data_IF_785640502479
#
_entry.id   IF_785640502479
#
_cell.length_a   1.000
_cell.length_b   1.000
_cell.length_c   1.000
_cell.angle_alpha   90.00
_cell.angle_beta   90.00
_cell.angle_gamma   90.00
#
_symmetry.space_group_name_H-M   'P 1'
#
loop_
_entity.id
_entity.type
_entity.pdbx_description
1 polymer ?
#
# COMPACT_ATOMS: atom_id res chain seq x y z
N UNK A 1 -26.77 38.68 -0.54
CA UNK A 1 -25.85 37.97 0.21
C UNK A 1 -24.66 37.17 -0.66
N UNK A 2 -24.73 36.14 -1.34
CA UNK A 2 -24.01 35.73 -2.25
C UNK A 2 -23.35 36.80 -3.78
N UNK A 3 -24.57 37.60 -4.04
CA UNK A 3 -24.52 38.94 -5.02
C UNK A 3 -23.22 39.60 -4.64
N UNK A 4 -23.89 40.37 -3.04
CA UNK A 4 -22.84 41.14 -2.48
C UNK A 4 -21.45 41.10 -2.51
N UNK A 5 -21.26 40.05 -2.13
CA UNK A 5 -19.68 39.33 -2.08
C UNK A 5 -18.78 39.27 -3.51
N UNK A 6 -19.63 38.70 -4.64
CA UNK A 6 -19.20 38.74 -5.68
C UNK A 6 -19.01 40.36 -6.19
N UNK A 7 -19.82 41.27 -5.73
CA UNK A 7 -19.72 42.23 -6.05
C UNK A 7 -18.66 43.35 -5.24
N UNK A 8 -17.88 43.09 -4.00
CA UNK A 8 -17.33 43.47 -2.97
C UNK A 8 -15.44 42.50 -4.08
N UNK A 9 -15.78 41.01 -4.12
CA UNK A 9 -14.55 40.80 -4.78
C UNK A 9 -14.27 41.15 -6.63
N UNK A 10 -15.01 41.36 -6.99
CA UNK A 10 -15.01 42.22 -8.59
C UNK A 10 -14.24 43.39 -8.26
N UNK A 11 -14.99 44.48 -7.36
CA UNK A 11 -14.14 45.69 -7.25
C UNK A 11 -13.23 45.69 -6.25
N UNK A 12 -12.38 44.63 -6.09
CA UNK A 12 -11.42 44.60 -5.33
C UNK A 12 -10.46 43.61 -5.80
N UNK A 13 -10.48 42.87 -7.02
CA UNK A 13 -10.01 41.91 -7.61
C UNK A 13 -9.47 40.85 -6.86
N UNK A 14 -10.19 40.35 -6.26
CA UNK A 14 -9.94 39.29 -5.52
C UNK A 14 -9.33 37.89 -6.00
N UNK A 15 -7.79 37.83 -5.33
CA UNK A 15 -7.23 36.40 -5.66
C UNK A 15 -8.02 35.23 -4.86
N UNK A 16 -8.54 35.20 -4.25
CA UNK A 16 -9.61 33.97 -3.30
C UNK A 16 -10.81 34.57 -2.98
N UNK A 17 -12.17 33.72 -3.18
CA UNK A 17 -13.02 34.44 -2.81
C UNK A 17 -13.68 33.22 -2.14
N UNK A 18 -14.45 33.76 -0.89
CA UNK A 18 -14.57 32.34 0.17
C UNK A 18 -16.40 32.45 0.04
N UNK A 19 -17.35 31.73 -0.27
CA UNK A 19 -18.47 31.64 -0.10
C UNK A 19 -19.38 30.84 0.56
N UNK A 20 -18.10 30.18 1.44
CA UNK A 20 -18.38 28.71 2.20
C UNK A 20 -19.78 29.28 3.37
N UNK A 21 -20.46 27.60 3.28
CA UNK A 21 -21.71 28.12 4.45
C UNK A 21 -22.41 29.15 4.44
N UNK A 22 -22.61 29.46 3.04
CA UNK A 22 -23.98 30.72 3.24
C UNK A 22 -25.56 30.16 2.34
N UNK A 23 -25.48 28.62 2.61
CA UNK A 23 -26.87 27.52 1.96
C UNK A 23 -27.17 28.21 0.38
N UNK A 24 -25.90 28.55 -0.04
CA UNK A 24 -26.38 28.45 -1.47
C UNK A 24 -26.84 27.12 -2.09
N UNK A 25 -27.72 27.56 -2.96
CA UNK A 25 -28.47 26.80 -4.32
C UNK A 25 -28.20 26.56 -5.47
N UNK A 26 -27.73 28.22 -5.83
CA UNK A 26 -26.93 28.14 -6.97
C UNK A 26 -25.90 29.56 -6.71
N UNK A 27 -24.61 29.35 -7.37
CA UNK A 27 -23.64 30.11 -8.00
C UNK A 27 -24.34 31.09 -9.18
N UNK A 28 -24.12 32.40 -8.93
CA UNK A 28 -24.75 33.33 -9.53
C UNK A 28 -23.43 33.32 -10.89
N UNK A 29 -24.30 33.71 -12.13
CA UNK A 29 -23.81 33.84 -13.25
C UNK A 29 -22.19 34.59 -13.52
N UNK A 30 -22.32 35.86 -12.29
CA UNK A 30 -21.23 36.92 -11.98
C UNK A 30 -19.98 36.54 -11.86
N UNK A 31 -19.89 34.63 -11.28
CA UNK A 31 -18.29 34.62 -10.68
C UNK A 31 -17.45 34.49 -11.95
N UNK A 32 -18.23 34.32 -13.13
CA UNK A 32 -17.45 34.41 -14.47
C UNK A 32 -16.32 35.58 -14.83
N UNK A 33 -17.42 37.02 -14.02
CA UNK A 33 -16.28 38.12 -13.95
C UNK A 33 -15.25 38.28 -12.97
N UNK A 34 -14.86 37.28 -12.41
CA UNK A 34 -13.65 37.06 -11.38
C UNK A 34 -12.61 36.62 -12.02
N UNK A 35 -12.06 37.45 -13.28
CA UNK A 35 -10.51 36.76 -13.91
C UNK A 35 -9.41 36.18 -13.26
N UNK A 36 -8.95 37.61 -11.96
CA UNK A 36 -7.81 36.85 -11.22
C UNK A 36 -8.30 35.98 -10.36
N UNK A 37 -8.89 35.60 -10.46
CA UNK A 37 -9.36 34.63 -8.84
C UNK A 37 -8.99 33.20 -9.26
N UNK A 38 -7.95 33.40 -8.06
CA UNK A 38 -7.00 32.04 -8.21
C UNK A 38 -7.51 30.99 -6.97
N UNK A 39 -8.54 31.10 -6.34
CA UNK A 39 -8.98 30.12 -5.40
C UNK A 39 -10.06 30.43 -4.94
N UNK A 40 -11.05 29.52 -5.16
CA UNK A 40 -12.57 29.62 -4.91
C UNK A 40 -13.00 28.26 -3.88
N UNK A 41 -13.55 28.78 -2.72
CA UNK A 41 -13.87 28.33 -1.87
C UNK A 41 -15.93 28.61 -1.86
N UNK A 42 -16.51 26.71 -2.05
CA UNK A 42 -17.83 26.81 -2.27
C UNK A 42 -18.60 25.62 -1.39
N UNK A 43 -18.01 25.27 -0.90
CA UNK A 43 -17.87 24.43 0.51
C UNK A 43 -18.91 24.64 1.48
N UNK A 44 -19.92 24.03 1.90
CA UNK A 44 -21.21 23.02 3.26
C UNK A 44 -21.89 24.79 2.50
N UNK A 45 -22.54 23.99 1.10
CA UNK A 45 -23.85 24.50 0.71
C UNK A 45 -24.60 23.56 0.05
N UNK A 46 -25.72 23.87 -0.56
CA UNK A 46 -26.36 22.83 -1.08
C UNK A 46 -26.44 22.83 -2.75
N UNK A 47 -25.33 23.27 -3.28
CA UNK A 47 -25.14 22.84 -4.75
C UNK A 47 -25.16 21.93 -5.33
N UNK A 48 -26.14 22.03 -6.43
CA UNK A 48 -26.43 20.42 -7.18
C UNK A 48 -25.68 21.26 -8.89
N UNK A 49 -25.21 22.12 -9.01
CA UNK A 49 -24.38 22.56 -10.45
C UNK A 49 -23.75 23.82 -10.28
N UNK A 50 -22.99 24.03 -11.12
CA UNK A 50 -22.40 25.22 -11.35
C UNK A 50 -22.57 26.01 -12.82
N UNK A 51 -22.38 26.98 -12.80
CA UNK A 51 -23.15 27.94 -14.31
C UNK A 51 -21.70 27.89 -14.93
N UNK A 52 -22.08 28.28 -16.19
CA UNK A 52 -21.00 27.85 -17.38
C UNK A 52 -20.16 28.65 -17.39
N UNK A 53 -20.03 29.74 -17.03
CA UNK A 53 -19.66 31.18 -16.50
C UNK A 53 -18.34 30.78 -15.98
N UNK A 54 -18.35 29.41 -15.14
CA UNK A 54 -16.95 29.15 -14.12
C UNK A 54 -15.97 29.32 -15.33
N UNK A 55 -16.13 28.68 -16.62
CA UNK A 55 -15.55 28.43 -17.48
C UNK A 55 -14.12 29.57 -17.86
N UNK A 56 -15.05 30.76 -17.67
CA UNK A 56 -13.80 32.33 -17.79
C UNK A 56 -13.00 32.40 -16.21
N UNK A 57 -12.79 31.76 -15.73
CA UNK A 57 -11.68 31.64 -14.68
C UNK A 57 -10.54 31.06 -15.31
N UNK A 58 -9.67 31.69 -15.63
CA UNK A 58 -8.94 31.03 -16.54
C UNK A 58 -7.53 30.72 -15.41
N UNK A 59 -7.41 31.69 -14.32
CA UNK A 59 -6.55 31.57 -13.25
C UNK A 59 -6.81 30.84 -12.24
N UNK A 60 -8.07 30.04 -12.31
CA UNK A 60 -8.24 29.55 -11.03
C UNK A 60 -7.29 28.22 -10.85
N UNK A 61 -6.68 27.81 -9.44
CA UNK A 61 -5.87 26.61 -9.12
C UNK A 61 -6.58 26.10 -8.05
N UNK A 62 -7.14 26.36 -7.15
CA UNK A 62 -7.92 25.62 -6.00
C UNK A 62 -9.19 25.86 -6.24
N UNK A 63 -10.26 24.86 -6.05
CA UNK A 63 -11.56 24.72 -6.54
C UNK A 63 -11.98 23.82 -5.06
N UNK A 64 -12.79 24.60 -3.96
CA UNK A 64 -13.64 23.86 -3.51
C UNK A 64 -15.19 23.69 -3.37
N UNK A 65 -15.23 22.52 -3.36
CA UNK A 65 -16.71 22.19 -3.65
C UNK A 65 -17.48 21.00 -2.44
N UNK A 66 -16.32 20.78 -1.33
CA UNK A 66 -17.36 19.77 -0.48
C UNK A 66 -18.40 20.33 0.24
N UNK A 67 -18.71 19.12 0.77
CA UNK A 67 -20.36 19.34 1.68
C UNK A 67 -21.21 20.45 0.79
N UNK A 68 -21.68 19.47 -0.26
CA UNK A 68 -22.63 20.06 -1.15
C UNK A 68 -23.62 18.98 -2.08
N UNK A 69 -24.40 19.21 -2.71
CA UNK A 69 -25.45 17.84 -3.36
C UNK A 69 -25.18 17.78 -4.56
N UNK A 70 -23.80 17.64 -4.88
CA UNK A 70 -23.80 17.14 -6.51
C UNK A 70 -23.56 15.69 -6.83
N UNK A 71 -24.19 15.16 -7.50
CA UNK A 71 -24.37 13.27 -8.20
C UNK A 71 -23.45 13.04 -9.03
N UNK A 72 -22.90 14.14 -9.92
CA UNK A 72 -21.73 13.75 -10.47
C UNK A 72 -20.73 15.28 -10.40
N UNK A 73 -19.46 14.63 -11.18
CA UNK A 73 -18.47 16.07 -11.38
C UNK A 73 -19.17 16.90 -12.26
N UNK A 74 -19.17 18.16 -12.33
CA UNK A 74 -19.98 19.09 -12.78
C UNK A 74 -19.24 19.62 -14.34
N UNK A 75 -19.75 19.17 -15.55
CA UNK A 75 -19.03 18.86 -16.41
C UNK A 75 -18.02 20.59 -17.42
N UNK A 76 -18.50 21.54 -16.24
CA UNK A 76 -17.77 22.59 -16.72
C UNK A 76 -16.11 22.84 -16.12
N UNK A 77 -16.23 21.84 -15.16
CA UNK A 77 -15.03 21.52 -14.61
C UNK A 77 -13.87 21.88 -15.74
N UNK A 78 -14.08 21.04 -16.98
CA UNK A 78 -13.31 20.05 -17.91
C UNK A 78 -12.74 21.63 -18.62
N UNK A 79 -13.08 22.92 -18.43
CA UNK A 79 -12.44 23.34 -19.03
C UNK A 79 -11.48 24.93 -18.31
N UNK A 80 -11.64 24.22 -16.78
CA UNK A 80 -10.62 24.90 -15.95
C UNK A 80 -8.94 24.39 -15.94
N UNK A 81 -8.81 24.14 -17.21
CA UNK A 81 -7.43 24.06 -17.33
C UNK A 81 -6.00 24.32 -16.43
N UNK A 82 -6.20 25.28 -15.50
CA UNK A 82 -5.48 25.26 -14.93
C UNK A 82 -5.55 25.13 -13.22
N UNK A 83 -6.39 24.73 -12.95
CA UNK A 83 -6.71 23.60 -11.70
C UNK A 83 -5.54 22.57 -11.39
N UNK A 84 -5.22 22.90 -9.93
CA UNK A 84 -4.55 22.10 -9.84
C UNK A 84 -4.48 21.41 -8.10
N UNK A 85 -6.20 21.92 -7.37
CA UNK A 85 -6.27 21.45 -6.49
C UNK A 85 -8.19 21.82 -6.40
N UNK A 86 -8.49 19.74 -6.46
CA UNK A 86 -9.35 19.94 -6.55
C UNK A 86 -10.90 19.04 -5.07
N UNK A 87 -11.21 19.71 -4.57
CA UNK A 87 -12.03 19.26 -3.34
C UNK A 87 -13.72 19.04 -3.68
N UNK A 88 -13.83 17.81 -3.48
CA UNK A 88 -15.07 17.57 -3.81
C UNK A 88 -15.81 16.71 -3.13
N UNK A 89 -15.15 16.47 -1.80
CA UNK A 89 -15.63 15.98 -0.61
C UNK A 89 -16.41 15.91 -0.01
N UNK A 90 -18.13 14.41 0.63
CA UNK A 90 -18.68 15.04 1.09
C UNK A 90 -20.20 15.32 0.23
N UNK A 91 -20.17 15.00 -1.02
CA UNK A 91 -21.03 14.68 -1.67
C UNK A 91 -21.82 13.63 -2.49
N UNK A 92 -22.56 13.82 -3.26
CA UNK A 92 -23.61 11.74 -3.34
C UNK A 92 -23.16 12.04 -4.77
N UNK A 93 -21.62 12.13 -5.18
CA UNK A 93 -21.39 11.67 -6.58
C UNK A 93 -20.92 9.91 -6.33
N UNK A 94 -21.74 9.18 -7.73
CA UNK A 94 -21.67 8.25 -7.78
C UNK A 94 -20.91 7.74 -9.38
N UNK A 95 -20.58 8.37 -9.99
CA UNK A 95 -19.66 8.55 -11.59
C UNK A 95 -18.48 9.61 -11.62
N UNK A 96 -17.81 9.28 -12.02
CA UNK A 96 -16.86 10.07 -12.59
C UNK A 96 -17.18 10.39 -14.18
N UNK A 97 -17.26 11.56 -14.69
CA UNK A 97 -17.11 11.57 -15.99
C UNK A 97 -15.71 11.55 -17.04
N UNK A 98 -15.47 10.70 -17.67
CA UNK A 98 -14.16 10.84 -18.28
C UNK A 98 -13.69 11.80 -19.10
N UNK A 99 -14.43 12.50 -19.67
CA UNK A 99 -14.21 13.65 -19.65
C UNK A 99 -13.65 14.96 -19.05
N UNK A 100 -13.95 15.01 -18.28
CA UNK A 100 -13.94 15.87 -17.54
C UNK A 100 -12.54 15.90 -16.61
N UNK A 101 -12.03 14.50 -16.34
CA UNK A 101 -10.75 14.15 -15.68
C UNK A 101 -10.05 14.78 -17.40
N UNK A 102 -10.14 14.51 -18.68
CA UNK A 102 -9.22 14.52 -19.50
C UNK A 102 -8.49 16.39 -18.96
N UNK A 103 -10.02 16.80 -19.37
CA UNK A 103 -9.96 18.54 -19.32
C UNK A 103 -8.98 19.10 -18.29
N UNK A 104 -8.27 18.32 -17.31
CA UNK A 104 -7.87 18.30 -15.75
C UNK A 104 -6.32 18.23 -15.55
N UNK A 105 -5.45 18.03 -16.16
CA UNK A 105 -4.01 17.82 -16.72
C UNK A 105 -3.22 18.03 -15.66
N UNK A 106 -3.54 19.05 -15.03
CA UNK A 106 -2.82 20.15 -14.04
C UNK A 106 -3.11 19.57 -12.96
N UNK A 107 -3.84 18.71 -12.75
CA UNK A 107 -4.31 18.67 -11.24
C UNK A 107 -3.61 17.86 -10.46
N UNK A 108 -3.01 18.61 -8.97
CA UNK A 108 -2.15 17.86 -8.08
C UNK A 108 -2.41 17.03 -7.19
N UNK A 109 -3.65 17.56 -6.55
CA UNK A 109 -5.19 17.20 -5.31
C UNK A 109 -5.94 16.91 -5.69
N UNK A 110 -6.57 15.63 -6.03
CA UNK A 110 -7.96 15.38 -5.70
C UNK A 110 -8.36 14.48 -4.98
N UNK A 111 -9.63 15.29 -4.07
CA UNK A 111 -10.40 14.74 -2.72
C UNK A 111 -11.83 14.40 -3.34
N UNK A 112 -11.96 13.18 -3.22
CA UNK A 112 -12.79 12.41 -3.79
C UNK A 112 -13.88 12.02 -2.63
N UNK A 113 -13.16 12.06 -0.85
CA UNK A 113 -13.60 11.36 0.08
C UNK A 113 -15.43 11.44 0.80
N UNK A 114 -15.93 10.78 1.05
CA UNK A 114 -17.29 10.60 1.79
C UNK A 114 -18.34 11.11 0.46
N UNK A 115 -18.43 9.95 -0.99
CA UNK A 115 -18.91 9.89 -1.88
C UNK A 115 -19.61 8.58 -2.21
N UNK A 116 -20.44 8.36 -3.12
CA UNK A 116 -20.73 7.02 -3.41
C UNK A 116 -20.15 6.46 -4.72
N UNK A 117 -18.82 6.52 -5.03
CA UNK A 117 -18.15 6.32 -6.14
C UNK A 117 -18.32 4.56 -6.12
N UNK A 118 -18.50 4.08 -7.32
CA UNK A 118 -18.42 2.83 -7.15
C UNK A 118 -17.01 2.37 -8.27
N UNK A 119 -16.87 2.69 -9.38
CA UNK A 119 -15.54 2.83 -10.54
C UNK A 119 -14.94 4.45 -11.00
N UNK A 120 -13.63 4.13 -10.71
CA UNK A 120 -12.63 5.14 -10.53
C UNK A 120 -12.48 4.91 -12.44
N UNK A 121 -12.82 5.52 -13.61
CA UNK A 121 -12.45 5.10 -14.89
C UNK A 121 -11.39 5.33 -15.29
N UNK A 122 -10.57 4.49 -16.75
CA UNK A 122 -9.27 4.70 -16.96
C UNK A 122 -8.89 5.77 -17.50
N UNK A 123 -9.58 6.56 -17.59
CA UNK A 123 -9.01 8.58 -18.21
C UNK A 123 -8.93 8.99 -16.95
N UNK A 124 -8.60 8.41 -15.42
CA UNK A 124 -7.77 8.89 -14.85
C UNK A 124 -6.53 9.10 -14.78
N UNK A 125 -5.44 8.32 -16.12
CA UNK A 125 -4.26 8.46 -16.28
C UNK A 125 -3.91 9.63 -17.09
N UNK A 126 -4.64 10.67 -16.89
CA UNK A 126 -4.49 11.52 -17.89
C UNK A 126 -4.29 13.03 -16.30
N UNK A 127 -4.57 12.73 -15.33
CA UNK A 127 -4.21 13.78 -13.95
C UNK A 127 -2.54 13.24 -13.96
N UNK A 128 -1.86 13.26 -15.15
CA UNK A 128 -0.31 13.02 -15.32
C UNK A 128 0.93 13.83 -14.11
N UNK A 129 -0.17 14.93 -13.34
CA UNK A 129 0.52 15.78 -12.25
C UNK A 129 0.07 15.29 -11.32
N UNK A 130 -0.86 14.29 -11.07
CA UNK A 130 -1.90 13.82 -9.53
C UNK A 130 -0.73 13.47 -8.91
N UNK A 131 -0.20 13.85 -7.30
CA UNK A 131 0.52 14.40 -6.43
C UNK A 131 -0.64 13.26 -5.29
N UNK A 132 -1.31 13.75 -5.27
CA UNK A 132 -2.33 13.08 -3.65
C UNK A 132 -3.75 13.23 -4.57
N UNK A 133 -3.77 11.75 -4.02
CA UNK A 133 -5.48 11.22 -4.31
C UNK A 133 -6.06 10.31 -3.85
N UNK A 134 -7.63 10.98 -2.79
CA UNK A 134 -8.17 10.67 -1.47
C UNK A 134 -9.28 10.60 -2.37
N UNK A 135 -10.19 8.68 -2.03
CA UNK A 135 -11.58 8.58 -2.54
C UNK A 135 -12.04 7.80 -1.20
N UNK A 136 -11.68 7.83 0.42
CA UNK A 136 -12.27 7.26 1.65
C UNK A 136 -13.58 7.48 1.36
N UNK A 137 -13.97 6.67 2.09
CA UNK A 137 -15.47 6.36 2.27
C UNK A 137 -15.96 6.32 0.97
N UNK A 138 -16.35 5.43 -0.04
CA UNK A 138 -16.96 5.45 -1.21
C UNK A 138 -17.28 4.03 -1.45
N UNK A 139 -17.68 3.48 -2.36
CA UNK A 139 -18.48 2.05 -2.45
C UNK A 139 -17.55 1.47 -3.86
N UNK A 140 -15.85 1.66 -3.30
CA UNK A 140 -14.83 1.24 -4.70
C UNK A 140 -14.90 -0.13 -4.80
N UNK A 141 -14.91 -0.90 -5.85
CA UNK A 141 -14.66 -2.43 -5.81
C UNK A 141 -13.55 -3.29 -6.30
N UNK A 142 -12.95 -1.93 -7.12
CA UNK A 142 -11.60 -1.88 -8.01
C UNK A 142 -10.68 -0.59 -7.79
N UNK A 143 -9.68 -0.95 -8.03
CA UNK A 143 -8.40 -0.26 -8.40
C UNK A 143 -8.50 0.05 -9.43
N UNK A 144 -8.51 1.18 -10.48
CA UNK A 144 -7.78 0.83 -12.56
C UNK A 144 -6.70 0.75 -12.01
N UNK A 145 -6.09 -0.05 -13.02
CA UNK A 145 -4.26 -0.72 -13.65
C UNK A 145 -4.32 1.35 -13.89
N UNK A 146 -4.59 1.72 -14.90
CA UNK A 146 -4.44 3.07 -15.13
C UNK A 146 -3.79 4.16 -13.90
N UNK A 147 -4.36 4.26 -12.79
CA UNK A 147 -3.61 4.48 -11.18
C UNK A 147 -2.37 4.42 -11.29
N UNK A 148 -1.82 3.17 -11.97
CA UNK A 148 -0.56 2.70 -11.63
C UNK A 148 0.40 3.96 -12.60
N UNK A 149 0.01 4.49 -13.77
CA UNK A 149 0.46 5.17 -14.71
C UNK A 149 1.07 6.67 -13.99
N UNK A 150 0.10 7.04 -12.80
CA UNK A 150 0.70 8.62 -12.45
C UNK A 150 1.85 8.30 -11.25
N UNK A 151 2.78 8.27 -11.82
CA UNK A 151 4.07 8.41 -11.58
C UNK A 151 4.75 9.35 -10.32
N UNK A 152 3.83 10.33 -10.12
CA UNK A 152 3.91 11.51 -9.18
C UNK A 152 2.91 11.59 -7.70
N UNK A 153 2.40 10.38 -8.29
CA UNK A 153 1.62 9.83 -6.45
C UNK A 153 2.51 9.45 -5.68
N UNK A 154 2.52 10.72 -4.12
CA UNK A 154 3.05 10.28 -3.18
C UNK A 154 2.04 10.30 -2.38
N UNK A 155 0.51 10.20 -2.31
CA UNK A 155 -0.44 9.75 -1.43
C UNK A 155 -1.41 9.35 -1.89
N UNK A 156 -1.59 8.08 -1.62
CA UNK A 156 -3.36 7.35 -2.12
C UNK A 156 -4.06 7.04 -0.94
N UNK A 157 -5.09 7.73 -0.55
CA UNK A 157 -6.09 7.19 0.47
C UNK A 157 -6.98 6.60 -0.10
N UNK A 158 -7.79 4.84 0.05
CA UNK A 158 -8.44 4.26 -0.51
C UNK A 158 -8.97 3.47 0.83
N UNK A 159 -9.35 3.86 1.80
CA UNK A 159 -10.05 3.56 3.09
C UNK A 159 -11.69 3.44 3.34
N UNK A 160 -12.06 2.68 3.72
CA UNK A 160 -13.31 2.69 3.49
C UNK A 160 -14.42 2.78 2.59
N UNK A 161 -13.66 1.32 1.53
CA UNK A 161 -14.18 1.08 0.03
C UNK A 161 -14.30 -0.06 0.55
N UNK A 162 -15.04 -1.28 -0.88
CA UNK A 162 -14.78 -2.14 -0.94
C UNK A 162 -14.11 -3.03 -1.92
N UNK A 163 -12.79 -2.64 -1.90
CA UNK A 163 -12.19 -3.24 -2.42
C UNK A 163 -11.43 -4.54 -2.21
N UNK A 164 -11.08 -5.48 -3.16
CA UNK A 164 -10.88 -7.08 -2.84
C UNK A 164 -9.72 -7.13 -3.40
N UNK A 165 -9.13 -6.50 -4.49
CA UNK A 165 -7.31 -6.96 -4.85
C UNK A 165 -6.80 -5.56 -4.97
N UNK A 166 -5.87 -5.80 -5.31
CA UNK A 166 -4.31 -4.43 -5.53
C UNK A 166 -3.85 -4.95 -6.84
N UNK A 167 -4.04 -3.93 -7.78
CA UNK A 167 -3.76 -4.21 -9.24
C UNK A 167 -1.76 -4.39 -9.35
N UNK A 168 -1.67 -5.39 -10.30
CA UNK A 168 -0.13 -5.17 -10.12
C UNK A 168 0.29 -3.99 -10.51
N UNK A 169 0.29 -3.36 -11.41
CA UNK A 169 0.41 -1.25 -12.04
C UNK A 169 0.67 -0.72 -11.27
N UNK A 170 0.08 -0.77 -9.72
CA UNK A 170 0.00 0.00 -8.30
C UNK A 170 1.48 -0.18 -8.07
N UNK A 171 2.20 -1.50 -8.10
CA UNK A 171 3.50 -0.88 -7.54
C UNK A 171 4.20 -0.61 -8.42
N UNK A 172 4.26 -0.47 -9.53
CA UNK A 172 5.46 0.76 -10.57
C UNK A 172 5.28 2.14 -10.20
N UNK A 173 4.26 2.50 -8.95
CA UNK A 173 4.36 3.72 -8.09
C UNK A 173 5.33 4.57 -7.47
N UNK A 174 6.69 4.20 -7.69
CA UNK A 174 8.39 4.51 -7.33
C UNK A 174 8.14 5.20 -6.38
N UNK A 175 7.66 6.69 -6.40
CA UNK A 175 6.85 7.55 -6.14
C UNK A 175 6.49 7.81 -4.54
N UNK A 176 5.66 6.67 -3.95
CA UNK A 176 4.67 6.40 -3.64
C UNK A 176 5.17 6.33 -2.01
N UNK A 177 4.81 7.09 -1.31
CA UNK A 177 4.96 7.27 0.42
C UNK A 177 3.94 7.14 1.16
N UNK A 178 2.93 7.08 1.17
CA UNK A 178 1.35 7.09 1.98
C UNK A 178 0.48 6.24 0.73
N UNK A 179 0.39 5.21 1.49
CA UNK A 179 -0.83 4.12 1.25
C UNK A 179 -2.17 3.85 1.93
N UNK A 180 -2.84 4.36 2.27
CA UNK A 180 -4.18 3.81 3.10
C UNK A 180 -5.10 3.02 2.29
N UNK A 181 -5.25 1.58 2.72
CA UNK A 181 -6.42 0.94 1.89
C UNK A 181 -6.92 0.09 3.32
N UNK A 182 -7.29 0.69 4.42
CA UNK A 182 -7.99 0.67 5.60
C UNK A 182 -9.46 0.18 5.48
N UNK A 183 -9.66 -1.10 6.01
CA UNK A 183 -11.54 -0.76 6.13
C UNK A 183 -11.56 -1.57 4.94
N UNK A 184 -11.29 -2.07 4.01
CA UNK A 184 -11.60 -3.07 2.71
C UNK A 184 -11.58 -4.37 2.93
N UNK A 185 -11.81 -5.26 1.83
CA UNK A 185 -12.00 -6.64 1.97
C UNK A 185 -10.60 -7.50 1.12
N UNK A 186 -9.62 -6.95 1.23
CA UNK A 186 -8.40 -7.14 0.44
C UNK A 186 -8.06 -8.70 1.59
N UNK A 187 -8.27 -9.78 0.84
CA UNK A 187 -6.93 -10.99 1.19
C UNK A 187 -5.88 -11.32 1.19
N UNK A 188 -5.01 -10.71 0.37
CA UNK A 188 -3.80 -10.73 0.16
C UNK A 188 -3.09 -9.52 -0.50
N UNK A 189 -1.97 -9.48 -0.29
CA UNK A 189 -1.02 -8.55 -1.08
C UNK A 189 -0.15 -8.88 -2.10
N UNK A 190 -0.28 -8.73 -3.41
CA UNK A 190 0.73 -9.78 -4.22
C UNK A 190 1.73 -9.64 -4.57
N UNK A 191 2.57 -10.01 -4.90
CA UNK A 191 3.97 -10.09 -5.44
C UNK A 191 4.46 -8.84 -5.79
N UNK A 192 5.55 -8.22 -5.66
CA UNK A 192 5.52 -7.32 -6.13
C UNK A 192 5.24 -5.90 -5.25
N UNK A 193 5.34 -5.93 -4.23
CA UNK A 193 5.33 -4.88 -2.92
C UNK A 193 6.39 -3.85 -3.09
N UNK A 194 7.81 -4.37 -3.62
CA UNK A 194 9.42 -4.29 -3.73
C UNK A 194 9.32 -2.89 -4.64
N UNK A 195 8.39 -2.46 -5.59
CA UNK A 195 8.13 -1.18 -6.18
C UNK A 195 7.95 -0.23 -5.39
N UNK A 196 7.06 -0.01 -4.03
CA UNK A 196 7.33 0.65 -3.43
C UNK A 196 8.46 1.28 -2.70
N UNK A 197 9.64 1.25 -3.29
CA UNK A 197 11.21 1.84 -2.36
C UNK A 197 10.80 3.02 -1.76
N UNK A 198 9.50 4.02 -1.81
CA UNK A 198 9.82 5.25 -0.91
C UNK A 198 8.53 4.82 0.24
N UNK A 199 7.39 3.87 0.39
CA UNK A 199 6.62 4.09 1.12
C UNK A 199 6.94 3.82 2.31
N UNK A 200 6.74 4.56 3.01
CA UNK A 200 6.98 4.99 5.12
C UNK A 200 5.61 4.67 5.65
N UNK A 201 4.38 5.23 5.04
CA UNK A 201 2.98 4.60 6.01
C UNK A 201 2.31 3.80 4.91
N UNK A 202 2.18 2.68 5.66
CA UNK A 202 1.22 1.65 5.34
C UNK A 202 -0.05 1.48 6.27
N UNK A 203 -1.38 1.45 5.79
CA UNK A 203 -2.24 1.12 6.47
C UNK A 203 -3.27 0.18 5.91
N UNK A 204 -3.29 -1.19 6.01
CA UNK A 204 -4.26 -1.95 5.89
C UNK A 204 -5.06 -2.34 7.02
N UNK A 205 -5.19 -1.79 7.73
CA UNK A 205 -5.77 -2.66 9.21
C UNK A 205 -7.77 -2.87 8.58
N UNK A 206 -8.25 -3.97 9.45
CA UNK A 206 -9.65 -3.88 9.02
C UNK A 206 -9.52 -4.77 7.79
N UNK A 207 -8.66 -5.72 7.01
CA UNK A 207 -9.00 -6.31 5.74
C UNK A 207 -9.31 -7.78 6.14
N UNK A 208 -9.00 -8.70 5.04
CA UNK A 208 -9.11 -10.15 5.69
C UNK A 208 -7.56 -10.90 5.10
N UNK A 209 -6.59 -10.37 5.63
CA UNK A 209 -5.36 -10.35 5.23
C UNK A 209 -4.89 -11.83 6.12
N UNK A 210 -4.30 -12.85 5.57
CA UNK A 210 -4.14 -13.95 6.23
C UNK A 210 -2.56 -14.24 6.52
N UNK A 211 -1.46 -13.59 5.80
CA UNK A 211 -0.04 -13.26 5.91
C UNK A 211 0.76 -12.05 5.07
N UNK A 212 1.48 -11.14 5.40
CA UNK A 212 2.22 -10.41 3.98
C UNK A 212 3.52 -11.87 3.16
N UNK A 213 3.33 -10.76 1.66
CA UNK A 213 4.39 -11.70 0.69
C UNK A 213 5.51 -11.81 1.61
N UNK A 214 6.65 -12.55 1.13
CA UNK A 214 7.99 -12.53 1.23
C UNK A 214 8.69 -11.22 1.36
N UNK A 215 8.76 -10.80 0.71
CA UNK A 215 9.26 -9.71 0.23
C UNK A 215 9.08 -8.37 1.01
N UNK A 216 7.74 -8.66 1.99
CA UNK A 216 7.01 -7.59 2.65
C UNK A 216 8.45 -7.00 3.35
N UNK A 217 9.45 -7.88 4.28
CA UNK A 217 10.28 -7.68 5.29
C UNK A 217 11.20 -6.38 4.49
N UNK A 218 11.39 -6.21 3.31
CA UNK A 218 12.64 -5.40 2.71
C UNK A 218 12.18 -3.73 2.71
N UNK A 219 10.44 -3.69 2.66
CA UNK A 219 10.09 -2.31 3.22
C UNK A 219 10.41 -1.79 4.18
N UNK A 220 11.18 0.03 4.06
CA UNK A 220 11.28 0.44 5.05
C UNK A 220 10.54 1.19 5.49
N UNK A 221 8.84 0.94 6.24
CA UNK A 221 8.17 1.29 6.32
C UNK A 221 8.48 2.08 7.83
N UNK A 222 8.05 3.45 8.11
CA UNK A 222 7.95 4.60 9.46
C UNK A 222 6.98 3.66 10.15
N UNK A 223 5.62 3.57 9.40
CA UNK A 223 4.18 3.73 10.03
C UNK A 223 3.57 2.27 8.94
N UNK A 224 3.06 1.46 9.90
CA UNK A 224 2.62 -0.09 9.42
C UNK A 224 1.32 -0.15 10.50
N UNK A 225 0.55 -0.08 9.61
CA UNK A 225 -1.61 -0.46 10.29
C UNK A 225 -1.92 -1.66 9.99
N UNK A 226 -2.00 -2.62 10.81
CA UNK A 226 -2.68 -4.02 10.04
C UNK A 226 -3.81 -4.69 11.34
N UNK A 227 -3.89 -3.92 11.98
CA UNK A 227 -5.21 -4.42 12.89
C UNK A 227 -6.37 -5.11 12.29
N UNK A 228 -7.08 -6.03 12.88
CA UNK A 228 -8.55 -6.30 12.40
C UNK A 228 -8.39 -7.50 10.89
N UNK A 229 -7.29 -7.61 10.84
CA UNK A 229 -7.18 -9.02 10.02
C UNK A 229 -7.16 -9.85 10.59
N UNK A 230 -7.26 -10.98 9.66
CA UNK A 230 -6.92 -12.80 10.02
C UNK A 230 -5.86 -13.65 9.64
N UNK A 231 -4.56 -12.58 10.44
CA UNK A 231 -3.33 -13.11 10.23
C UNK A 231 -3.45 -14.48 10.89
N UNK A 232 -3.08 -15.59 10.88
CA UNK A 232 -3.01 -16.71 11.34
C UNK A 232 -1.95 -16.70 12.85
N UNK A 233 -2.78 -16.77 14.01
CA UNK A 233 -2.52 -16.95 15.20
C UNK A 233 -1.47 -18.08 14.94
N UNK A 234 -0.14 -17.99 15.20
CA UNK A 234 0.45 -19.10 15.32
C UNK A 234 0.62 -19.78 16.71
N UNK A 235 -0.28 -20.84 17.06
CA UNK A 235 0.33 -21.46 18.02
C UNK A 235 1.27 -21.72 17.57
N UNK A 236 2.51 -21.72 18.98
CA UNK A 236 3.69 -22.13 19.33
C UNK A 236 3.68 -23.72 19.51
N UNK A 237 3.50 -24.50 18.64
CA UNK A 237 3.77 -25.92 18.94
C UNK A 237 4.79 -26.62 19.22
N UNK A 238 4.91 -26.42 20.60
CA UNK A 238 6.20 -27.04 21.22
C UNK A 238 6.49 -28.49 20.65
N UNK A 239 7.81 -28.42 20.03
CA UNK A 239 8.27 -29.37 19.60
C UNK A 239 8.56 -30.55 20.80
N UNK A 240 7.30 -31.88 20.68
CA UNK A 240 7.83 -32.84 21.73
C UNK A 240 8.86 -33.46 21.09
N UNK A 241 10.84 -32.99 21.44
CA UNK A 241 11.28 -33.80 21.96
C UNK A 241 11.09 -34.74 22.22
N UNK A 242 10.91 -36.08 21.19
CA UNK A 242 11.57 -37.36 21.72
C UNK A 242 12.29 -37.48 21.98
N UNK A 243 12.54 -37.79 22.87
CA UNK A 243 14.11 -38.29 23.44
C UNK A 243 14.78 -39.14 22.58
N UNK A 244 15.13 -38.82 21.00
CA UNK A 244 16.00 -39.65 20.63
C UNK A 244 17.11 -39.73 21.53
N UNK A 245 17.76 -40.52 21.93
CA UNK A 245 18.25 -41.29 22.06
C UNK A 245 19.62 -41.22 20.99
N UNK A 246 20.39 -40.09 20.18
CA UNK A 246 20.90 -39.83 19.08
C UNK A 246 21.56 -41.75 18.82
N UNK A 247 21.17 -42.56 17.74
CA UNK A 247 22.38 -43.56 17.70
C UNK A 247 23.20 -43.13 17.40
N UNK A 248 24.15 -43.82 17.59
CA UNK A 248 26.16 -43.91 17.64
C UNK A 248 25.78 -43.92 16.40
N UNK A 249 25.51 -43.85 14.96
CA UNK A 249 25.85 -43.64 13.97
C UNK A 249 25.30 -42.51 13.32
N UNK A 250 24.58 -41.34 14.12
CA UNK A 250 24.42 -40.32 13.85
C UNK A 250 25.26 -39.35 14.55
N UNK A 251 25.47 -39.62 16.18
CA UNK A 251 26.55 -38.87 17.04
C UNK A 251 27.99 -38.63 15.90
N UNK A 252 28.49 -39.82 15.49
CA UNK A 252 29.73 -40.14 14.96
C UNK A 252 29.40 -39.27 13.46
N UNK A 253 28.01 -39.45 12.74
CA UNK A 253 27.71 -38.43 11.73
C UNK A 253 28.04 -37.00 11.80
N UNK A 254 27.25 -36.69 12.82
CA UNK A 254 27.63 -35.36 13.49
C UNK A 254 29.13 -34.51 14.03
N UNK A 255 29.69 -35.52 14.85
CA UNK A 255 31.02 -35.43 15.07
C UNK A 255 32.18 -35.28 13.56
N UNK A 256 31.64 -36.17 12.60
CA UNK A 256 32.50 -36.21 11.34
C UNK A 256 32.00 -34.70 10.38
N UNK A 257 30.77 -34.21 10.21
CA UNK A 257 30.45 -32.94 9.73
C UNK A 257 31.10 -31.68 10.67
N UNK A 258 31.34 -31.90 12.26
CA UNK A 258 31.41 -30.60 13.06
C UNK A 258 33.32 -30.46 12.49
N UNK A 259 33.97 -32.18 12.51
CA UNK A 259 35.70 -31.84 11.94
C UNK A 259 36.22 -31.46 10.53
N UNK A 260 34.59 -31.13 9.85
CA UNK A 260 34.68 -30.27 8.60
C UNK A 260 35.48 -31.48 7.75
N UNK A 261 35.07 -32.74 7.67
CA UNK A 261 36.18 -34.16 6.91
C UNK A 261 37.52 -33.12 6.48
N UNK A 262 38.43 -33.02 7.52
CA UNK A 262 39.66 -32.79 7.02
C UNK A 262 40.34 -34.50 6.67
N UNK A 263 40.67 -34.47 5.80
CA UNK A 263 40.89 -35.51 4.88
C UNK A 263 42.63 -36.35 5.65
N UNK A 264 43.39 -35.53 6.42
CA UNK A 264 43.92 -36.10 7.27
C UNK A 264 43.71 -36.77 8.54
N UNK A 265 42.51 -36.37 8.86
CA UNK A 265 41.99 -37.34 10.40
C UNK A 265 41.82 -38.45 10.03
N UNK A 266 41.84 -39.19 11.74
CA UNK A 266 41.70 -40.86 11.66
C UNK A 266 40.14 -41.00 10.92
N UNK A 267 39.22 -39.85 11.48
CA UNK A 267 38.48 -39.91 11.17
C UNK A 267 37.49 -40.29 9.43
N UNK A 268 38.32 -39.28 8.35
CA UNK A 268 38.18 -39.55 7.02
C UNK A 268 39.03 -40.81 6.70
N UNK A 269 39.84 -41.40 7.37
CA UNK A 269 40.57 -42.66 6.91
C UNK A 269 39.51 -43.55 6.95
N UNK A 270 39.14 -43.97 8.21
CA UNK A 270 38.38 -44.75 8.90
C UNK A 270 36.63 -45.00 8.09
N UNK A 271 36.41 -44.06 7.16
CA UNK A 271 35.26 -43.22 6.33
C UNK A 271 34.63 -44.25 5.34
N UNK A 272 36.05 -44.57 4.93
CA UNK A 272 35.79 -46.59 3.96
C UNK A 272 35.28 -47.30 4.14
N UNK A 273 35.26 -47.75 5.52
CA UNK A 273 34.98 -49.24 6.01
C UNK A 273 33.40 -48.94 6.58
N UNK A 274 32.77 -47.67 6.79
CA UNK A 274 31.78 -47.40 6.83
C UNK A 274 30.57 -47.18 5.75
N UNK A 275 29.95 -47.77 5.29
CA UNK A 275 29.30 -47.84 3.77
C UNK A 275 27.57 -47.08 4.11
N UNK A 276 27.23 -47.53 4.88
CA UNK A 276 25.75 -46.85 5.83
C UNK A 276 26.09 -45.38 5.70
N UNK A 277 27.13 -45.06 6.92
CA UNK A 277 27.78 -43.44 7.02
C UNK A 277 28.35 -42.58 5.93
N UNK A 278 28.67 -43.33 4.86
CA UNK A 278 28.50 -42.47 3.73
C UNK A 278 27.60 -42.16 2.58
N UNK A 279 26.81 -43.55 3.20
CA UNK A 279 25.64 -43.07 2.62
C UNK A 279 24.41 -42.01 2.97
N UNK A 280 24.95 -42.03 4.10
CA UNK A 280 23.63 -41.08 5.29
C UNK A 280 24.69 -39.54 4.63
N UNK A 281 25.76 -39.53 5.06
CA UNK A 281 26.81 -38.10 4.54
C UNK A 281 26.69 -37.64 3.75
N UNK A 282 26.53 -38.43 2.76
CA UNK A 282 25.80 -38.14 0.90
C UNK A 282 24.69 -37.20 1.05
N UNK A 283 24.19 -37.26 2.08
CA UNK A 283 22.76 -36.62 1.80
C UNK A 283 22.95 -35.09 2.78
N UNK A 284 24.39 -34.66 3.17
CA UNK A 284 24.23 -33.35 4.09
C UNK A 284 23.88 -32.15 2.95
N UNK A 285 23.43 -31.05 3.83
CA UNK A 285 23.09 -30.11 3.28
C UNK A 285 24.06 -28.91 3.70
N UNK A 286 24.21 -27.69 3.33
CA UNK A 286 24.75 -26.52 3.56
C UNK A 286 23.24 -25.73 4.51
N UNK A 287 23.91 -25.28 5.59
CA UNK A 287 22.53 -24.05 5.88
C UNK A 287 22.77 -22.69 5.38
N UNK A 288 21.56 -22.26 4.62
CA UNK A 288 21.74 -20.87 4.21
C UNK A 288 22.17 -19.52 4.78
N UNK A 289 22.01 -19.44 6.33
CA UNK A 289 22.89 -18.56 7.08
C UNK A 289 24.20 -18.81 7.79
N UNK A 290 24.64 -19.74 8.08
CA UNK A 290 25.65 -20.07 8.91
C UNK A 290 26.87 -20.58 7.63
N UNK A 291 26.18 -21.15 6.67
CA UNK A 291 27.40 -22.36 5.84
C UNK A 291 27.60 -23.46 6.05
N UNK A 292 27.35 -23.79 7.71
CA UNK A 292 27.76 -25.21 8.21
C UNK A 292 27.00 -26.13 7.90
N UNK A 293 27.98 -27.32 7.63
CA UNK A 293 27.27 -28.74 7.13
C UNK A 293 26.32 -29.55 8.01
N UNK A 294 25.13 -29.66 7.81
CA UNK A 294 24.12 -30.41 8.60
C UNK A 294 23.52 -31.84 7.72
N UNK A 295 22.94 -32.85 8.30
CA UNK A 295 22.21 -33.56 7.70
C UNK A 295 20.75 -33.27 7.32
N UNK A 296 20.03 -33.04 6.10
CA UNK A 296 19.32 -33.01 5.68
C UNK A 296 17.91 -33.56 6.37
N UNK A 297 17.80 -34.46 7.73
CA UNK A 297 17.06 -34.88 8.79
C UNK A 297 16.58 -33.46 9.87
N UNK A 298 17.67 -32.34 9.84
CA UNK A 298 17.80 -31.20 11.25
C UNK A 298 18.30 -30.14 10.62
N UNK A 299 17.19 -29.22 10.42
CA UNK A 299 17.54 -27.57 10.15
C UNK A 299 18.54 -27.34 11.26
N UNK A 300 19.98 -27.27 11.11
CA UNK A 300 20.53 -26.81 11.89
C UNK A 300 21.69 -25.68 12.01
N UNK A 301 20.79 -24.15 12.22
CA UNK A 301 21.17 -23.29 12.67
C UNK A 301 20.01 -22.57 13.48
N UNK A 302 19.99 -23.43 14.48
CA UNK A 302 19.17 -23.04 15.60
C UNK A 302 20.36 -23.16 16.88
N UNK A 303 20.68 -22.03 17.41
CA UNK A 303 21.32 -21.70 18.42
C UNK A 303 20.44 -21.17 19.45
N UNK A 304 19.95 -22.09 20.36
CA UNK A 304 19.06 -21.85 22.04
C UNK A 304 19.83 -20.58 22.40
N UNK A 305 19.59 -19.96 22.34
CA UNK A 305 20.09 -18.67 23.73
C UNK A 305 19.12 -18.67 24.41
N UNK A 306 20.08 -19.11 25.61
CA UNK A 306 19.25 -19.37 27.33
C UNK A 306 19.24 -18.04 27.88
N UNK A 307 17.75 -17.92 27.82
CA UNK A 307 17.35 -16.39 27.94
C UNK A 307 16.99 -16.06 29.20
N UNK A 308 18.00 -16.34 30.18
CA UNK A 308 17.89 -16.40 31.82
C UNK A 308 19.44 -15.35 32.06
N UNK A 309 20.15 -14.95 31.15
CA UNK A 309 21.34 -14.19 31.45
C UNK A 309 21.62 -12.60 30.30
N UNK A 310 20.96 -11.51 30.87
CA UNK A 310 21.15 -10.64 30.72
C UNK A 310 20.29 -9.76 29.00
N UNK A 311 19.75 -9.20 29.14
CA UNK A 311 19.10 -7.94 28.22
C UNK A 311 20.39 -7.18 27.97
N UNK A 312 20.60 -7.31 26.78
CA UNK A 312 20.70 -5.77 25.74
C UNK A 312 21.21 -5.85 24.01
N UNK A 313 20.42 -5.41 23.45
CA UNK A 313 20.79 -5.80 21.57
C UNK A 313 21.93 -6.69 21.64
N UNK A 314 21.28 -7.31 20.60
CA UNK A 314 21.48 -7.44 18.76
C UNK A 314 20.88 -8.16 18.04
N UNK A 315 20.40 -7.47 17.48
CA UNK A 315 18.83 -7.89 16.26
C UNK A 315 19.98 -9.42 15.36
N UNK A 316 19.88 -9.93 15.12
CA UNK A 316 20.12 -11.34 13.63
C UNK A 316 19.56 -12.40 14.16
N UNK A 317 18.33 -12.49 13.24
CA UNK A 317 17.63 -13.66 12.07
C UNK A 317 17.90 -14.83 12.94
N UNK A 318 16.99 -15.77 12.55
CA UNK A 318 17.02 -17.32 12.31
C UNK A 318 16.20 -17.62 11.04
N UNK A 319 16.59 -17.40 9.82
CA UNK A 319 16.18 -18.22 8.48
C UNK A 319 14.13 -18.63 8.04
N UNK A 320 13.78 -18.05 7.31
CA UNK A 320 12.96 -18.30 5.89
C UNK A 320 13.37 -19.36 5.56
N UNK A 321 14.24 -20.04 5.07
CA UNK A 321 14.34 -21.55 5.08
C UNK A 321 13.63 -22.53 5.68
N UNK A 322 13.56 -22.60 6.90
CA UNK A 322 12.09 -22.94 7.50
C UNK A 322 11.25 -23.28 6.79
N UNK A 323 10.78 -21.44 6.28
CA UNK A 323 9.36 -21.48 5.77
C UNK A 323 9.26 -22.10 4.60
N UNK A 324 10.08 -21.92 3.63
CA UNK A 324 9.80 -22.12 2.28
C UNK A 324 10.24 -23.81 1.90
N UNK A 325 11.47 -24.94 2.61
CA UNK A 325 11.27 -25.70 2.46
C UNK A 325 9.93 -26.69 3.26
N UNK A 326 9.40 -26.13 4.23
CA UNK A 326 8.04 -26.92 4.13
C UNK A 326 6.98 -27.35 3.61
N UNK A 327 6.80 -26.01 2.03
CA UNK A 327 5.84 -26.14 1.70
C UNK A 327 5.81 -27.12 -0.25
N UNK A 328 7.26 -27.72 0.00
CA UNK A 328 7.52 -28.43 -1.43
C UNK A 328 7.36 -29.65 -0.86
N UNK A 329 7.83 -30.32 0.51
CA UNK A 329 7.65 -31.76 0.40
C UNK A 329 6.48 -32.37 1.12
N UNK A 330 5.53 -31.73 1.29
CA UNK A 330 3.96 -32.27 1.54
C UNK A 330 3.29 -32.50 0.29
N UNK A 331 3.33 -33.45 -0.93
CA UNK A 331 2.58 -33.73 -1.60
C UNK A 331 3.66 -35.08 -2.46
N UNK A 332 4.20 -36.13 -2.02
CA UNK A 332 4.00 -37.67 -1.65
C UNK A 332 4.99 -38.89 -0.82
#
# INVERSE_FOLDING_TARGET
MASDLLIRALRGNAKSVHLSSRNLRNVPKAVGQLACTVGLRLNNNSLSSLPEQLQSLRQLTELNLGNNVFEEIPAVLKNLTTLKKLYLFGNDIFSLNPEVLEGLPNLTVLNLNHNRIRVIPPAIKRLSNLEIFSVTHNQLEEIPAELGLLKKLTEINLANNKLTQIPQQLYDLTQLRKLCLARNSLKDLPEGILGWENLKTLDVAGNHLSMFPADFQFLALEELFFEGNNFVQFELFESFRVQEVFSLKELAARLILKEGMNKLSVLSRALPLYPDLQTMLSRWGRCALCFQRFLTTWLECVQFINLRKGIIKKSLYCSEKAFNWILEHWSH
#
